data_IF_065320522240
#
_entry.id   IF_065320522240
#
_cell.length_a   1.000
_cell.length_b   1.000
_cell.length_c   1.000
_cell.angle_alpha   90.00
_cell.angle_beta   90.00
_cell.angle_gamma   90.00
#
_symmetry.space_group_name_H-M   'P 1'
#
loop_
_entity.id
_entity.type
_entity.pdbx_description
1 polymer ?
#
# COMPACT_ATOMS: atom_id res chain seq x y z
N UNK A 1 59.71 91.27 -32.20
CA UNK A 1 60.10 90.06 -32.20
C UNK A 1 58.54 89.19 -32.52
N UNK A 2 58.75 88.32 -33.93
CA UNK A 2 57.67 87.70 -34.25
C UNK A 2 56.41 87.44 -33.72
N UNK A 3 55.37 87.75 -34.01
CA UNK A 3 54.40 87.16 -34.98
C UNK A 3 53.29 86.75 -34.51
N UNK A 4 51.86 86.74 -34.47
CA UNK A 4 50.83 86.22 -35.62
C UNK A 4 49.67 87.04 -35.40
N UNK A 5 48.66 87.22 -35.79
CA UNK A 5 47.41 87.17 -36.14
C UNK A 5 46.44 86.04 -35.07
N UNK A 6 45.04 85.88 -34.78
CA UNK A 6 44.36 85.94 -35.66
C UNK A 6 42.96 85.84 -34.70
N UNK A 7 42.06 86.87 -34.52
CA UNK A 7 40.49 86.20 -34.83
C UNK A 7 40.06 85.13 -34.22
N UNK A 8 39.57 84.94 -33.09
CA UNK A 8 38.34 84.23 -33.14
C UNK A 8 37.42 84.42 -31.74
N UNK A 9 36.67 84.86 -30.98
CA UNK A 9 36.10 85.58 -30.14
C UNK A 9 34.57 85.13 -29.86
N UNK A 10 33.72 85.50 -31.50
CA UNK A 10 32.54 84.75 -31.23
C UNK A 10 32.46 83.64 -32.91
N UNK A 11 32.47 82.66 -32.60
CA UNK A 11 31.96 81.79 -33.83
C UNK A 11 30.62 81.41 -34.03
N UNK A 12 30.30 82.56 -34.85
CA UNK A 12 28.71 82.00 -34.82
C UNK A 12 28.41 81.48 -35.91
N UNK A 13 27.70 80.14 -36.13
CA UNK A 13 27.46 79.22 -36.71
C UNK A 13 26.85 79.66 -38.15
N UNK A 14 27.67 79.20 -39.23
CA UNK A 14 27.60 79.85 -40.51
C UNK A 14 26.02 78.76 -40.88
N UNK A 15 24.75 79.41 -41.80
CA UNK A 15 23.59 79.36 -42.03
C UNK A 15 23.68 77.02 -42.55
N UNK A 16 24.96 77.04 -43.51
CA UNK A 16 25.22 75.60 -43.71
C UNK A 16 25.83 74.64 -42.19
N UNK A 17 26.58 74.99 -41.47
CA UNK A 17 26.75 74.62 -39.89
C UNK A 17 25.46 73.93 -39.21
N UNK A 18 24.65 75.22 -39.25
CA UNK A 18 23.22 75.05 -38.55
C UNK A 18 22.20 73.87 -39.41
N UNK A 19 22.32 74.01 -40.27
CA UNK A 19 21.45 72.93 -41.77
C UNK A 19 22.05 71.59 -41.64
N UNK A 20 23.94 71.61 -40.75
CA UNK A 20 24.19 70.22 -40.87
C UNK A 20 24.12 69.43 -39.22
N UNK A 21 23.71 70.46 -38.32
CA UNK A 21 23.83 70.12 -37.35
C UNK A 21 22.09 69.50 -37.09
N UNK A 22 21.41 70.31 -37.69
CA UNK A 22 19.51 69.83 -37.60
C UNK A 22 19.66 68.78 -38.34
N UNK A 23 20.38 68.57 -39.63
CA UNK A 23 20.37 66.84 -40.24
C UNK A 23 20.89 66.04 -39.10
N UNK A 24 21.93 65.91 -38.46
CA UNK A 24 22.90 65.58 -37.38
C UNK A 24 21.48 64.94 -36.36
N UNK A 25 21.24 65.66 -35.90
CA UNK A 25 20.25 65.68 -34.89
C UNK A 25 18.81 65.28 -34.90
N UNK A 26 18.62 65.48 -36.62
CA UNK A 26 16.92 64.88 -37.14
C UNK A 26 17.45 63.35 -37.59
N UNK A 27 18.80 62.73 -37.93
CA UNK A 27 18.89 61.54 -38.26
C UNK A 27 19.31 60.46 -37.14
N UNK A 28 20.01 61.40 -36.34
CA UNK A 28 20.09 60.81 -34.89
C UNK A 28 18.81 59.98 -34.04
N UNK A 29 17.92 61.29 -33.94
CA UNK A 29 16.55 61.03 -33.63
C UNK A 29 15.75 60.03 -34.33
N UNK A 30 15.86 60.07 -35.58
CA UNK A 30 14.93 59.15 -36.43
C UNK A 30 15.46 57.56 -35.99
N UNK A 31 16.72 57.20 -36.66
CA UNK A 31 17.79 56.08 -36.03
C UNK A 31 17.42 55.94 -34.63
N UNK A 32 17.37 56.53 -33.32
CA UNK A 32 16.93 55.94 -32.60
C UNK A 32 15.65 56.08 -31.38
N UNK A 33 14.57 56.70 -32.67
CA UNK A 33 13.22 55.91 -32.53
C UNK A 33 12.71 55.23 -32.76
N UNK A 34 13.69 54.66 -34.06
CA UNK A 34 13.30 53.32 -34.75
C UNK A 34 13.66 51.92 -34.15
N UNK A 35 15.16 52.11 -33.52
CA UNK A 35 15.32 51.26 -32.52
C UNK A 35 14.89 50.78 -31.43
N UNK A 36 14.29 52.33 -30.55
CA UNK A 36 13.48 52.05 -29.67
C UNK A 36 12.35 51.30 -29.88
N UNK A 37 11.48 51.34 -30.92
CA UNK A 37 10.18 51.10 -31.35
C UNK A 37 10.48 49.45 -31.80
N UNK A 38 11.43 49.05 -32.55
CA UNK A 38 11.82 48.05 -32.80
C UNK A 38 12.22 46.96 -31.39
N UNK A 39 13.09 47.65 -30.79
CA UNK A 39 13.16 47.18 -28.91
C UNK A 39 11.94 46.49 -28.45
N UNK A 40 11.40 47.77 -28.54
CA UNK A 40 9.82 47.75 -27.39
C UNK A 40 8.53 46.04 -28.31
N UNK A 41 9.25 46.33 -29.52
CA UNK A 41 8.34 45.14 -30.27
C UNK A 41 8.78 44.20 -29.97
N UNK A 42 10.16 43.50 -29.99
CA UNK A 42 10.89 42.63 -30.31
C UNK A 42 10.70 41.98 -28.51
N UNK A 43 10.88 43.38 -27.60
CA UNK A 43 9.92 42.58 -25.91
C UNK A 43 9.12 41.99 -25.76
N UNK A 44 7.90 42.75 -26.54
CA UNK A 44 6.93 42.47 -26.51
C UNK A 44 6.56 41.13 -27.10
N UNK A 45 6.95 40.22 -28.14
CA UNK A 45 6.97 39.61 -28.81
C UNK A 45 7.41 38.19 -28.06
N UNK A 46 8.77 38.54 -27.18
CA UNK A 46 9.29 37.47 -26.27
C UNK A 46 8.75 37.51 -25.42
N UNK A 47 7.70 37.79 -24.98
CA UNK A 47 7.33 37.98 -23.56
C UNK A 47 5.88 37.19 -24.06
N UNK A 48 5.17 37.18 -24.87
CA UNK A 48 4.18 36.61 -25.40
C UNK A 48 4.66 35.66 -26.11
N UNK A 49 6.01 34.71 -26.66
CA UNK A 49 6.20 33.65 -26.89
C UNK A 49 7.00 33.02 -25.27
N UNK A 50 6.93 33.51 -24.53
CA UNK A 50 7.49 32.65 -23.24
C UNK A 50 6.12 32.82 -21.98
N UNK A 51 5.24 33.25 -22.71
CA UNK A 51 3.73 32.49 -22.08
C UNK A 51 3.50 31.27 -22.73
N UNK A 52 3.42 31.53 -24.20
CA UNK A 52 2.98 30.60 -24.96
C UNK A 52 4.06 29.11 -24.31
N UNK A 53 5.14 29.69 -24.35
CA UNK A 53 6.15 28.01 -23.80
C UNK A 53 5.79 27.73 -22.36
N UNK A 54 5.32 28.55 -21.73
CA UNK A 54 5.03 28.08 -20.43
C UNK A 54 3.57 27.23 -20.92
N UNK A 55 2.33 27.81 -21.91
CA UNK A 55 1.06 27.33 -21.66
C UNK A 55 1.28 25.46 -22.12
N UNK A 56 2.56 25.83 -23.06
CA UNK A 56 2.66 24.38 -24.08
C UNK A 56 3.12 23.68 -22.83
N UNK A 57 4.02 23.54 -22.06
CA UNK A 57 4.60 22.82 -21.09
C UNK A 57 3.82 22.47 -20.26
N UNK A 58 3.06 22.99 -19.58
CA UNK A 58 1.82 22.86 -18.86
C UNK A 58 0.82 21.59 -19.73
N UNK A 59 0.44 22.05 -20.81
CA UNK A 59 -0.34 21.02 -21.90
C UNK A 59 0.23 19.95 -21.73
N UNK A 60 1.55 19.91 -22.25
CA UNK A 60 2.47 18.32 -22.41
C UNK A 60 2.72 17.61 -20.76
N UNK A 61 2.67 18.32 -19.83
CA UNK A 61 2.33 17.94 -18.82
C UNK A 61 1.33 17.09 -18.46
N UNK A 62 0.04 17.56 -18.50
CA UNK A 62 -1.73 17.37 -18.28
C UNK A 62 -1.58 16.51 -19.37
N UNK A 63 -0.93 16.20 -20.68
CA UNK A 63 -1.46 14.70 -21.35
C UNK A 63 -0.45 14.36 -20.70
N UNK A 64 0.87 13.80 -20.20
CA UNK A 64 1.69 12.77 -19.36
C UNK A 64 0.70 12.65 -18.34
N UNK A 65 0.10 13.53 -17.53
CA UNK A 65 -0.85 12.66 -16.07
C UNK A 65 -2.01 12.21 -16.90
N UNK A 66 -2.47 12.85 -18.01
CA UNK A 66 -3.76 12.09 -18.60
C UNK A 66 -3.33 9.96 -18.93
N UNK A 67 -2.04 10.39 -19.50
CA UNK A 67 -1.82 8.81 -20.09
C UNK A 67 -1.57 8.13 -18.92
N UNK A 68 -0.83 8.62 -17.91
CA UNK A 68 -0.25 7.54 -16.97
C UNK A 68 -1.48 7.10 -15.95
N UNK A 69 -2.20 7.53 -15.62
CA UNK A 69 -3.93 7.89 -15.19
C UNK A 69 -4.45 6.77 -15.88
N UNK A 70 -4.73 6.80 -16.73
CA UNK A 70 -5.56 5.71 -18.17
C UNK A 70 -4.85 4.53 -18.24
N UNK A 71 -3.36 4.38 -18.24
CA UNK A 71 -2.34 3.42 -18.15
C UNK A 71 -2.89 2.45 -17.27
N UNK A 72 -2.60 3.12 -15.49
CA UNK A 72 -2.69 2.94 -14.11
C UNK A 72 -4.64 2.11 -13.91
N UNK A 73 -5.62 2.97 -14.56
CA UNK A 73 -7.23 2.59 -14.55
C UNK A 73 -7.02 1.24 -15.48
N UNK A 74 -6.29 0.97 -16.60
CA UNK A 74 -6.15 -0.34 -17.77
C UNK A 74 -5.63 -1.42 -16.59
N UNK A 75 -4.80 -1.04 -16.05
CA UNK A 75 -3.84 -2.47 -14.88
C UNK A 75 -5.17 -2.39 -14.51
N UNK A 76 -5.45 -1.81 -13.62
CA UNK A 76 -6.65 -2.24 -12.43
C UNK A 76 -7.91 -3.00 -13.04
N UNK A 77 -8.20 -2.38 -13.84
CA UNK A 77 -9.41 -3.20 -14.65
C UNK A 77 -9.12 -4.63 -15.40
N UNK A 78 -7.57 -4.65 -15.68
CA UNK A 78 -6.82 -6.10 -16.08
C UNK A 78 -7.05 -6.87 -14.67
N UNK A 79 -6.71 -6.11 -13.65
CA UNK A 79 -6.35 -7.40 -12.58
C UNK A 79 -7.69 -7.66 -12.23
N UNK A 80 -8.78 -6.46 -11.70
CA UNK A 80 -10.20 -6.86 -11.63
C UNK A 80 -10.71 -8.14 -12.49
N UNK A 81 -10.70 -7.96 -13.77
CA UNK A 81 -11.33 -8.82 -14.72
C UNK A 81 -10.64 -10.40 -14.07
N UNK A 82 -9.30 -10.40 -14.03
CA UNK A 82 -8.64 -11.25 -13.75
C UNK A 82 -9.33 -12.18 -12.97
N UNK A 83 -9.17 -11.42 -11.27
CA UNK A 83 -9.71 -11.56 -10.36
C UNK A 83 -11.59 -12.07 -10.34
N UNK A 84 -12.41 -11.47 -10.71
CA UNK A 84 -14.06 -11.94 -11.30
C UNK A 84 -13.93 -13.29 -12.21
N UNK A 85 -12.77 -13.58 -13.20
CA UNK A 85 -13.15 -14.91 -13.51
C UNK A 85 -12.16 -15.28 -12.69
N UNK A 86 -11.61 -15.79 -12.03
CA UNK A 86 -10.82 -16.70 -11.25
C UNK A 86 -11.51 -16.88 -10.05
N UNK A 87 -12.48 -16.01 -9.74
CA UNK A 87 -13.56 -16.27 -8.41
C UNK A 87 -14.79 -17.48 -9.05
N UNK A 88 -15.21 -17.23 -10.32
CA UNK A 88 -16.33 -17.36 -11.59
C UNK A 88 -16.00 -19.02 -11.70
N UNK A 89 -14.73 -19.03 -11.75
CA UNK A 89 -14.00 -20.83 -12.29
C UNK A 89 -14.18 -21.14 -10.85
N UNK A 90 -13.69 -20.52 -9.80
CA UNK A 90 -13.35 -21.18 -9.04
C UNK A 90 -14.57 -21.28 -8.03
N UNK A 91 -15.95 -20.97 -7.94
CA UNK A 91 -16.92 -20.79 -7.26
C UNK A 91 -17.72 -22.59 -7.27
N UNK A 92 -17.38 -23.24 -7.93
CA UNK A 92 -17.30 -24.89 -7.96
C UNK A 92 -16.91 -25.52 -7.27
N UNK A 93 -15.28 -24.86 -6.92
CA UNK A 93 -14.45 -25.70 -6.17
C UNK A 93 -14.33 -25.69 -4.97
N UNK A 94 -15.58 -26.35 -4.34
CA UNK A 94 -15.47 -26.56 -2.76
C UNK A 94 -14.31 -27.87 -2.17
N UNK A 95 -13.24 -27.52 -2.02
CA UNK A 95 -11.90 -28.37 -1.73
C UNK A 95 -12.06 -28.31 -0.19
N UNK A 96 -12.73 -29.03 0.59
CA UNK A 96 -12.56 -29.79 2.00
C UNK A 96 -11.48 -30.27 2.41
N UNK A 97 -10.98 -29.22 3.57
CA UNK A 97 -9.48 -30.01 4.07
C UNK A 97 -9.75 -30.29 5.97
N UNK A 98 -8.83 -30.42 6.22
CA UNK A 98 -8.59 -30.47 7.61
C UNK A 98 -7.52 -29.87 8.10
N UNK A 99 -7.69 -29.10 9.22
CA UNK A 99 -6.67 -28.95 10.43
C UNK A 99 -6.76 -29.27 11.63
N UNK A 100 -5.49 -29.46 12.32
CA UNK A 100 -5.41 -29.48 13.30
C UNK A 100 -5.63 -28.35 14.46
N UNK A 101 -6.99 -28.35 15.70
CA UNK A 101 -6.74 -27.33 16.51
C UNK A 101 -7.08 -27.95 17.48
N UNK A 102 -7.19 -27.10 18.86
CA UNK A 102 -7.46 -27.81 20.12
C UNK A 102 -9.11 -27.25 21.04
N UNK A 103 -9.35 -28.19 21.54
CA UNK A 103 -10.59 -28.17 22.69
C UNK A 103 -9.54 -28.16 23.87
N UNK A 104 -10.15 -27.00 24.64
CA UNK A 104 -10.33 -27.00 26.02
C UNK A 104 -10.88 -28.08 26.93
N UNK A 105 -10.40 -29.25 27.07
CA UNK A 105 -10.72 -30.28 27.92
C UNK A 105 -10.51 -29.97 29.39
N UNK A 106 -11.78 -30.11 30.38
CA UNK A 106 -11.88 -30.03 31.87
C UNK A 106 -11.37 -31.03 32.59
N UNK A 107 -10.31 -31.09 33.25
CA UNK A 107 -9.27 -31.42 33.96
C UNK A 107 -10.45 -32.56 35.13
N UNK A 108 -10.50 -33.78 35.42
CA UNK A 108 -10.85 -34.46 36.84
C UNK A 108 -10.66 -33.93 37.86
N UNK A 109 -12.13 -33.46 38.83
CA UNK A 109 -12.56 -32.55 40.02
C UNK A 109 -11.23 -33.27 40.79
N UNK A 110 -10.94 -32.56 41.74
CA UNK A 110 -9.65 -32.90 43.11
C UNK A 110 -10.70 -32.61 44.10
N UNK A 111 -10.71 -33.45 45.15
CA UNK A 111 -10.77 -33.55 46.61
C UNK A 111 -10.73 -32.16 47.15
N UNK A 112 -9.57 -31.27 46.69
CA UNK A 112 -8.97 -29.80 47.90
C UNK A 112 -10.41 -28.70 47.42
N UNK A 113 -10.76 -28.79 46.26
CA UNK A 113 -11.46 -27.39 45.76
C UNK A 113 -13.04 -27.20 46.45
N UNK A 114 -13.59 -26.51 45.76
CA UNK A 114 -15.27 -26.74 46.14
C UNK A 114 -16.07 -26.97 44.86
N UNK A 115 -17.29 -27.08 44.79
CA UNK A 115 -18.08 -26.92 43.72
C UNK A 115 -17.28 -26.29 42.09
N UNK A 116 -17.04 -25.14 42.21
CA UNK A 116 -16.38 -24.09 41.81
C UNK A 116 -15.15 -23.89 41.01
N UNK A 117 -14.33 -25.13 41.66
CA UNK A 117 -12.67 -25.37 41.10
C UNK A 117 -12.12 -24.66 42.30
N UNK A 118 -12.38 -23.67 43.44
CA UNK A 118 -11.72 -23.09 44.44
C UNK A 118 -11.33 -23.60 45.47
N UNK A 119 -10.65 -23.36 45.85
CA UNK A 119 -9.91 -23.16 47.55
C UNK A 119 -10.02 -21.85 48.26
N UNK A 120 -10.78 -22.56 49.42
CA UNK A 120 -11.19 -21.31 49.76
C UNK A 120 -10.10 -21.11 51.57
N UNK A 121 -9.84 -19.94 51.75
CA UNK A 121 -8.93 -19.51 52.76
C UNK A 121 -9.51 -18.74 53.41
N UNK A 122 -8.95 -18.46 55.01
CA UNK A 122 -8.98 -17.28 55.35
C UNK A 122 -8.08 -16.27 55.53
N UNK A 123 -7.60 -14.86 54.91
CA UNK A 123 -6.55 -14.40 54.67
C UNK A 123 -6.19 -13.81 56.45
N UNK A 124 -5.13 -13.22 56.87
CA UNK A 124 -4.67 -12.91 57.84
C UNK A 124 -5.13 -11.84 58.88
N UNK A 125 -6.81 -11.01 57.96
CA UNK A 125 -7.38 -10.08 58.24
C UNK A 125 -8.97 -10.99 58.82
N UNK A 126 -9.11 -12.05 58.98
CA UNK A 126 -10.28 -12.73 59.28
C UNK A 126 -10.96 -12.92 57.97
N UNK A 127 -11.16 -12.36 56.67
CA UNK A 127 -11.49 -12.17 55.37
C UNK A 127 -11.44 -13.66 54.41
N UNK A 128 -12.65 -14.21 54.46
CA UNK A 128 -12.78 -15.04 53.48
C UNK A 128 -12.22 -14.77 52.00
N UNK A 129 -11.26 -15.68 51.35
CA UNK A 129 -10.78 -15.63 50.19
C UNK A 129 -10.44 -16.80 49.40
N UNK A 130 -10.39 -16.68 47.61
CA UNK A 130 -10.28 -18.16 47.20
C UNK A 130 -9.45 -17.90 46.37
N UNK A 131 -8.76 -18.86 46.13
CA UNK A 131 -7.62 -19.58 45.22
C UNK A 131 -8.23 -20.47 44.36
N UNK A 132 -7.57 -20.05 42.74
CA UNK A 132 -8.43 -21.22 41.58
C UNK A 132 -7.50 -22.17 42.08
N UNK A 133 -8.17 -22.96 41.85
CA UNK A 133 -7.46 -24.94 41.83
C UNK A 133 -6.42 -25.36 40.51
N UNK A 134 -5.86 -26.11 40.77
CA UNK A 134 -4.80 -26.59 39.79
C UNK A 134 -5.87 -27.17 38.80
N UNK A 135 -6.84 -28.31 39.46
CA UNK A 135 -7.64 -28.58 38.70
C UNK A 135 -8.50 -28.23 37.90
N UNK A 136 -8.76 -26.67 38.25
CA UNK A 136 -9.59 -25.63 36.94
C UNK A 136 -8.87 -25.49 35.92
N UNK A 137 -7.68 -25.58 35.61
CA UNK A 137 -6.67 -25.89 34.67
C UNK A 137 -7.11 -26.50 33.30
N UNK A 138 -7.40 -25.88 32.29
CA UNK A 138 -7.81 -26.40 31.30
C UNK A 138 -6.69 -27.30 30.73
N UNK A 139 -6.80 -28.57 29.72
CA UNK A 139 -5.99 -29.33 29.19
C UNK A 139 -6.39 -28.90 27.58
N UNK A 140 -5.12 -28.57 26.43
CA UNK A 140 -5.83 -28.53 24.86
C UNK A 140 -5.21 -30.09 24.70
N UNK A 141 -6.67 -30.27 24.09
CA UNK A 141 -7.11 -31.67 23.42
C UNK A 141 -6.54 -31.40 22.22
N UNK A 142 -5.73 -31.95 21.32
CA UNK A 142 -6.20 -32.01 19.47
C UNK A 142 -6.76 -32.19 19.07
N UNK A 143 -7.77 -32.03 17.92
CA UNK A 143 -8.59 -32.38 17.12
C UNK A 143 -8.52 -32.16 15.81
N UNK A 144 -8.98 -32.76 14.67
CA UNK A 144 -8.94 -32.42 13.66
C UNK A 144 -10.43 -31.35 13.44
N UNK A 145 -10.10 -30.16 12.46
CA UNK A 145 -11.18 -29.48 12.46
C UNK A 145 -11.06 -29.34 10.57
N UNK A 146 -12.60 -29.28 10.53
CA UNK A 146 -13.26 -29.20 8.84
C UNK A 146 -12.73 -27.50 8.63
N UNK A 147 -12.10 -27.26 7.24
CA UNK A 147 -12.01 -26.30 6.56
C UNK A 147 -12.40 -26.47 4.93
N UNK A 148 -13.61 -25.78 4.72
CA UNK A 148 -13.91 -25.73 3.45
C UNK A 148 -13.25 -24.13 2.88
N UNK A 149 -12.86 -24.28 1.13
CA UNK A 149 -12.13 -23.51 0.50
C UNK A 149 -13.01 -22.68 0.38
N UNK A 150 -13.04 -21.17 0.75
CA UNK A 150 -14.12 -20.37 0.35
C UNK A 150 -13.80 -19.52 -0.59
N UNK A 151 -12.51 -18.34 -1.08
CA UNK A 151 -11.95 -17.65 -1.37
C UNK A 151 -10.52 -18.54 -2.09
N UNK A 152 -10.55 -17.79 -3.49
CA UNK A 152 -9.06 -17.88 -3.69
C UNK A 152 -8.59 -16.87 -4.84
N UNK A 153 -7.40 -15.87 -4.05
CA UNK A 153 -6.72 -15.01 -4.37
C UNK A 153 -5.05 -14.86 -4.60
N UNK A 154 -5.54 -13.85 -5.95
CA UNK A 154 -3.92 -13.94 -6.21
C UNK A 154 -2.93 -13.08 -5.39
N UNK A 155 -1.83 -13.58 -4.81
CA UNK A 155 -0.92 -12.89 -3.83
C UNK A 155 -0.73 -12.01 -4.77
N UNK A 156 -0.22 -10.38 -4.14
CA UNK A 156 0.01 -9.13 -4.64
C UNK A 156 0.94 -9.26 -5.68
N UNK A 157 1.94 -10.17 -5.94
CA UNK A 157 2.74 -10.23 -6.90
C UNK A 157 2.38 -11.17 -8.09
N UNK A 158 1.01 -11.30 -8.20
CA UNK A 158 0.27 -11.89 -9.32
C UNK A 158 0.64 -13.41 -10.06
N UNK A 159 1.70 -13.69 -9.41
CA UNK A 159 1.99 -14.84 -10.01
C UNK A 159 1.46 -16.61 -9.24
N UNK A 160 1.07 -15.86 -8.03
CA UNK A 160 0.34 -17.58 -7.13
C UNK A 160 -0.79 -17.36 -7.01
N UNK A 161 -1.37 -18.00 -6.69
CA UNK A 161 -3.39 -18.54 -6.78
C UNK A 161 -2.65 -18.36 -4.99
N UNK A 162 -3.85 -18.31 -3.55
CA UNK A 162 -3.67 -18.74 -2.41
C UNK A 162 -5.20 -18.77 -2.46
N UNK A 163 -5.50 -20.31 -1.93
CA UNK A 163 -6.35 -20.73 -1.23
C UNK A 163 -6.88 -20.52 0.29
N UNK A 164 -8.15 -19.80 0.47
CA UNK A 164 -8.24 -19.35 1.68
C UNK A 164 -9.60 -19.64 2.17
N UNK A 165 -9.23 -20.97 3.48
CA UNK A 165 -10.27 -21.78 3.95
C UNK A 165 -10.98 -21.02 5.25
N UNK A 166 -12.02 -21.29 5.23
CA UNK A 166 -13.17 -21.27 6.65
C UNK A 166 -13.39 -22.70 7.08
N UNK A 167 -13.14 -22.21 8.66
CA UNK A 167 -14.15 -23.38 9.41
C UNK A 167 -15.10 -23.50 9.53
N UNK A 168 -15.95 -24.87 8.99
CA UNK A 168 -17.18 -25.43 8.80
C UNK A 168 -18.21 -24.59 10.13
N UNK A 169 -17.68 -24.36 11.20
CA UNK A 169 -18.31 -24.05 12.58
C UNK A 169 -18.67 -22.99 12.29
N UNK A 170 -17.95 -21.67 11.75
CA UNK A 170 -17.97 -20.57 11.63
C UNK A 170 -18.59 -19.83 10.61
N UNK A 171 -19.51 -21.13 10.02
CA UNK A 171 -20.51 -20.37 8.62
C UNK A 171 -21.61 -20.15 9.48
N UNK A 172 -22.16 -20.00 10.56
CA UNK A 172 -23.61 -19.21 11.04
C UNK A 172 -23.41 -18.24 10.66
N UNK A 173 -24.61 -17.25 11.06
CA UNK A 173 -24.86 -15.78 11.23
C UNK A 173 -24.91 -15.30 12.43
N UNK A 174 -23.81 -15.76 13.16
CA UNK A 174 -23.10 -15.24 14.08
C UNK A 174 -22.07 -14.09 14.13
N UNK A 175 -22.52 -12.88 14.14
CA UNK A 175 -21.61 -11.55 13.77
C UNK A 175 -19.99 -11.20 14.99
N UNK A 176 -19.72 -12.48 15.49
CA UNK A 176 -18.49 -12.11 16.20
C UNK A 176 -17.36 -13.58 16.34
N UNK A 177 -17.89 -14.23 15.07
CA UNK A 177 -16.44 -14.85 15.08
C UNK A 177 -15.52 -14.21 14.27
N UNK A 178 -14.59 -13.84 14.90
CA UNK A 178 -12.83 -13.42 14.44
C UNK A 178 -12.79 -14.32 12.91
N UNK A 179 -13.17 -14.14 11.81
CA UNK A 179 -13.34 -14.55 10.40
C UNK A 179 -11.68 -15.13 9.91
N UNK A 180 -10.91 -16.52 10.92
CA UNK A 180 -10.26 -17.01 10.77
C UNK A 180 -10.02 -17.63 9.38
N UNK A 181 -10.19 -16.94 8.31
CA UNK A 181 -9.54 -17.37 6.87
C UNK A 181 -8.30 -17.49 7.05
N UNK A 182 -8.11 -18.60 7.07
CA UNK A 182 -6.29 -18.83 6.74
C UNK A 182 -6.04 -18.83 5.20
N UNK A 183 -5.31 -18.90 4.82
CA UNK A 183 -4.38 -19.72 3.45
C UNK A 183 -3.42 -21.15 3.68
N UNK A 184 -4.05 -22.01 3.19
CA UNK A 184 -2.83 -22.95 3.07
C UNK A 184 -2.05 -23.10 2.59
N UNK A 185 -0.49 -22.70 3.72
CA UNK A 185 0.73 -22.40 2.68
C UNK A 185 1.26 -23.84 3.12
N UNK A 186 0.82 -25.08 3.67
CA UNK A 186 1.56 -26.13 3.47
C UNK A 186 0.22 -27.25 3.55
N UNK A 187 0.51 -28.06 2.33
CA UNK A 187 -0.24 -29.17 2.14
C UNK A 187 0.42 -30.70 2.71
N UNK A 188 0.01 -31.01 3.18
CA UNK A 188 0.47 -32.40 4.06
C UNK A 188 0.61 -33.21 2.83
N UNK A 189 1.58 -34.14 2.74
CA UNK A 189 1.89 -35.38 1.81
C UNK A 189 2.15 -36.51 2.94
N UNK A 190 1.98 -37.99 2.34
CA UNK A 190 2.42 -38.97 3.12
C UNK A 190 4.19 -39.15 3.27
N UNK A 191 5.08 -38.63 2.94
CA UNK A 191 6.60 -38.02 2.83
C UNK A 191 6.99 -37.45 4.22
N UNK A 192 6.09 -36.22 4.51
CA UNK A 192 6.43 -35.21 5.42
C UNK A 192 6.74 -35.46 6.76
N UNK A 193 7.43 -35.32 7.26
CA UNK A 193 7.73 -35.52 8.86
C UNK A 193 6.87 -34.32 9.74
N UNK A 194 6.23 -35.33 10.80
CA UNK A 194 5.45 -34.29 11.99
C UNK A 194 5.74 -33.53 12.51
N UNK A 195 7.19 -33.60 12.86
CA UNK A 195 7.68 -32.59 13.44
C UNK A 195 8.21 -31.46 13.03
N UNK A 196 8.19 -31.12 11.75
CA UNK A 196 8.34 -30.07 11.01
C UNK A 196 7.22 -29.35 10.25
N UNK A 197 6.21 -30.07 10.72
CA UNK A 197 4.78 -28.92 10.48
C UNK A 197 4.74 -27.82 10.93
N UNK A 198 4.29 -26.92 10.57
CA UNK A 198 3.42 -26.04 11.05
C UNK A 198 2.15 -26.33 11.99
N UNK A 199 1.63 -25.96 12.51
CA UNK A 199 0.45 -26.27 13.24
C UNK A 199 -0.80 -25.24 12.62
N UNK A 200 -0.54 -24.08 12.53
CA UNK A 200 -1.36 -23.08 12.19
C UNK A 200 -1.90 -23.13 10.47
N UNK A 201 -0.29 -23.76 9.43
CA UNK A 201 0.01 -23.54 8.12
C UNK A 201 -0.19 -24.60 7.68
N UNK A 202 -0.04 -25.71 8.19
CA UNK A 202 -0.71 -27.51 7.24
C UNK A 202 -2.14 -27.78 7.39
N UNK A 203 -2.19 -27.69 6.06
CA UNK A 203 -3.45 -28.38 5.93
C UNK A 203 -3.86 -29.98 5.65
N UNK A 204 -4.61 -30.96 6.00
CA UNK A 204 -4.66 -32.07 5.37
C UNK A 204 -5.88 -32.65 4.38
N UNK A 205 -5.51 -33.59 3.50
CA UNK A 205 -6.48 -33.70 2.83
C UNK A 205 -7.50 -34.77 3.01
N UNK A 206 -7.02 -35.46 4.05
CA UNK A 206 -8.06 -36.35 4.74
C UNK A 206 -7.96 -36.17 5.99
N UNK A 207 -9.46 -36.92 7.22
CA UNK A 207 -9.35 -36.37 8.66
C UNK A 207 -8.54 -37.54 9.10
N UNK A 208 -8.53 -38.59 8.67
CA UNK A 208 -7.36 -39.84 8.89
C UNK A 208 -6.05 -39.04 9.57
N UNK A 209 -5.62 -38.81 8.22
CA UNK A 209 -4.11 -37.77 8.05
C UNK A 209 -3.71 -36.98 9.59
N UNK A 210 -5.11 -35.99 8.77
CA UNK A 210 -5.15 -34.93 10.15
C UNK A 210 -5.06 -35.69 11.54
N UNK A 211 -5.76 -36.65 12.15
CA UNK A 211 -6.12 -37.43 13.66
C UNK A 211 -4.55 -37.88 13.80
N UNK A 212 -3.86 -38.66 12.63
CA UNK A 212 -2.66 -39.24 12.93
C UNK A 212 -1.92 -37.93 13.92
N UNK A 213 -1.71 -36.34 13.51
CA UNK A 213 -0.58 -35.51 13.70
C UNK A 213 -1.42 -35.15 14.67
N UNK A 214 -3.27 -35.23 15.13
CA UNK A 214 -3.59 -34.66 16.39
C UNK A 214 -2.87 -35.99 16.95
N UNK A 215 -3.34 -36.94 17.25
CA UNK A 215 -3.23 -38.07 17.84
C UNK A 215 -1.14 -38.28 18.62
N UNK A 216 -0.22 -37.61 17.61
CA UNK A 216 1.05 -37.42 17.56
C UNK A 216 1.40 -35.92 18.93
N UNK A 217 0.50 -34.64 18.55
CA UNK A 217 0.29 -33.48 18.94
C UNK A 217 0.04 -33.75 20.83
N UNK A 218 -1.03 -34.66 20.67
CA UNK A 218 -1.55 -34.75 21.78
C UNK A 218 -0.64 -36.17 23.06
N UNK A 219 0.14 -36.88 22.07
CA UNK A 219 1.18 -38.00 22.68
C UNK A 219 2.21 -36.74 23.40
N UNK A 220 2.87 -36.26 22.25
CA UNK A 220 4.10 -35.58 22.90
C UNK A 220 3.92 -34.05 23.51
N UNK A 221 2.23 -33.77 24.30
CA UNK A 221 2.38 -32.66 24.87
C UNK A 221 2.55 -31.43 23.99
N UNK A 222 2.65 -31.07 22.96
CA UNK A 222 3.07 -29.64 21.72
C UNK A 222 1.95 -28.97 22.44
N UNK A 223 2.60 -28.42 22.82
CA UNK A 223 1.73 -26.90 23.54
C UNK A 223 2.17 -25.70 22.72
#
# INVERSE_FOLDING_TARGET
>A
MNYFYEEDFYHEPSEFEMKMNELKESLLSSVKEEYVAEMNRLKKENQELQIIKVNFENIKNDYRKKRYELDCERQELKRKIRKERLSEVMKDFKVTMYRADYELIEQPKCNKCNAQRKIEYLTPLGKTAYETCDCAEKEEFFIPKEFICHEFRMNNDGNNILAWYKSRESCGEDYFTHEISTFAKTIYNSGMDFEKLDRWDTFFKTKEECQDYCDYMNKNNIK
#
